data_IF_226688442740
#
_entry.id   IF_226688442740
#
_cell.length_a   1.000
_cell.length_b   1.000
_cell.length_c   1.000
_cell.angle_alpha   90.00
_cell.angle_beta   90.00
_cell.angle_gamma   90.00
#
_symmetry.space_group_name_H-M   'P 1'
#
loop_
_entity.id
_entity.type
_entity.pdbx_description
1 polymer ?
#
# COMPACT_ATOMS: atom_id res chain seq x y z
N UNK A 1 7.28 20.96 5.39
CA UNK A 1 7.41 21.12 3.93
C UNK A 1 8.90 20.96 3.23
N UNK A 2 8.61 20.36 2.61
CA UNK A 2 9.97 19.88 1.77
C UNK A 2 10.66 19.03 2.52
N UNK A 3 10.37 18.04 3.14
CA UNK A 3 10.69 16.89 3.84
C UNK A 3 12.16 16.34 3.59
N UNK A 4 12.58 16.54 2.39
CA UNK A 4 13.68 15.67 1.70
C UNK A 4 14.82 17.02 1.39
N UNK A 5 14.89 18.28 1.91
CA UNK A 5 15.81 19.37 2.43
C UNK A 5 16.17 18.84 3.42
N UNK A 6 15.90 18.32 4.34
CA UNK A 6 16.41 17.55 5.55
C UNK A 6 17.36 16.58 5.88
N UNK A 7 18.98 16.88 6.11
CA UNK A 7 19.95 15.81 6.19
C UNK A 7 18.98 14.09 6.43
N UNK A 8 19.57 13.68 6.18
CA UNK A 8 19.14 12.17 7.28
C UNK A 8 18.95 12.21 8.46
N UNK A 9 20.33 12.61 8.89
CA UNK A 9 20.09 12.58 10.47
C UNK A 9 19.61 13.35 11.22
N UNK A 10 19.01 14.47 10.74
CA UNK A 10 17.75 15.37 10.97
C UNK A 10 16.23 14.56 10.72
N UNK A 11 16.43 13.92 9.57
CA UNK A 11 14.99 12.96 9.07
C UNK A 11 14.54 12.22 10.29
N UNK A 12 15.71 11.48 10.68
CA UNK A 12 15.48 10.61 11.77
C UNK A 12 14.34 11.47 13.27
N UNK A 13 14.71 12.24 13.19
CA UNK A 13 13.85 13.32 14.15
C UNK A 13 12.02 12.93 13.96
N UNK A 14 11.87 13.52 12.32
CA UNK A 14 10.61 12.70 12.37
C UNK A 14 9.64 11.56 12.41
N UNK A 15 11.12 10.35 12.92
CA UNK A 15 10.64 9.10 12.86
C UNK A 15 10.08 9.02 14.19
N UNK A 16 10.73 10.01 15.03
CA UNK A 16 10.67 9.32 16.67
C UNK A 16 9.11 10.61 17.20
N UNK A 17 9.05 11.63 16.30
CA UNK A 17 7.61 12.07 16.04
C UNK A 17 6.15 11.61 15.54
N UNK A 18 6.80 10.96 14.71
CA UNK A 18 5.06 10.23 13.92
C UNK A 18 4.90 8.84 15.31
N UNK A 19 6.54 8.46 15.66
CA UNK A 19 6.21 7.32 16.17
C UNK A 19 5.51 7.23 17.88
N UNK A 20 6.29 8.13 18.51
CA UNK A 20 6.37 8.28 19.99
C UNK A 20 5.37 8.95 20.38
N UNK A 21 5.14 10.19 19.16
CA UNK A 21 4.18 11.41 19.19
C UNK A 21 4.91 12.33 20.24
N UNK A 22 6.07 12.35 20.80
CA UNK A 22 6.53 13.03 21.37
C UNK A 22 7.78 13.35 21.31
N UNK A 23 8.51 14.40 21.40
CA UNK A 23 9.43 15.00 21.56
C UNK A 23 10.40 15.73 22.46
N UNK A 24 11.31 15.29 22.60
CA UNK A 24 11.97 15.51 24.14
C UNK A 24 13.23 16.52 23.30
N UNK A 25 13.70 17.58 24.21
CA UNK A 25 14.42 18.39 23.97
C UNK A 25 14.82 19.60 25.48
N UNK A 26 16.13 19.60 25.60
CA UNK A 26 16.67 19.93 26.83
C UNK A 26 16.63 19.93 27.72
N UNK A 27 16.23 18.42 28.43
CA UNK A 27 15.25 17.61 29.22
C UNK A 27 13.77 17.89 29.47
N UNK A 28 13.30 18.53 28.65
CA UNK A 28 11.72 19.04 28.43
C UNK A 28 11.20 17.78 27.56
N UNK A 29 10.04 17.06 27.87
CA UNK A 29 9.46 16.15 26.71
C UNK A 29 8.20 16.99 26.92
N UNK A 30 7.70 17.41 25.14
CA UNK A 30 6.59 17.59 24.70
C UNK A 30 5.43 16.55 23.90
N UNK A 31 4.29 16.47 24.66
CA UNK A 31 3.27 15.72 23.89
C UNK A 31 2.98 16.10 22.87
N UNK A 32 2.64 15.76 22.08
CA UNK A 32 1.77 16.56 20.53
C UNK A 32 0.38 15.85 20.42
N UNK A 33 -0.14 14.37 21.31
CA UNK A 33 -1.60 14.54 21.13
C UNK A 33 -1.63 13.34 19.74
N UNK A 34 -2.93 13.59 19.61
CA UNK A 34 -3.52 12.90 18.38
C UNK A 34 -3.11 14.10 17.24
N UNK A 35 -2.70 14.26 16.07
CA UNK A 35 -2.82 14.84 15.04
C UNK A 35 -2.53 14.03 13.67
N UNK A 36 -2.34 14.92 12.63
CA UNK A 36 -2.32 14.44 11.26
C UNK A 36 -1.54 15.68 10.73
N UNK A 37 -0.18 15.02 10.06
CA UNK A 37 0.60 15.24 9.73
C UNK A 37 0.72 15.45 7.83
N UNK A 38 1.29 16.42 7.73
CA UNK A 38 0.82 17.07 6.20
C UNK A 38 2.43 17.19 5.53
N UNK A 39 2.99 16.82 5.00
CA UNK A 39 4.48 16.74 4.10
C UNK A 39 4.50 16.83 2.87
N UNK A 40 5.23 18.01 2.44
CA UNK A 40 5.41 18.02 1.05
C UNK A 40 6.88 17.67 0.53
N UNK A 41 7.03 17.47 -0.20
CA UNK A 41 8.66 16.49 -1.22
C UNK A 41 8.78 17.93 -2.17
N UNK A 42 10.00 17.91 -2.36
CA UNK A 42 10.39 18.75 -3.99
C UNK A 42 10.42 17.26 -4.70
N UNK A 43 10.48 17.54 -6.40
CA UNK A 43 10.90 16.68 -7.22
C UNK A 43 12.27 16.57 -7.08
N UNK A 44 13.66 15.18 -7.12
CA UNK A 44 14.79 15.36 -7.07
C UNK A 44 15.39 16.39 -7.76
N UNK A 45 15.97 17.31 -7.43
CA UNK A 45 16.94 18.25 -7.98
C UNK A 45 18.34 18.40 -6.82
N UNK A 46 19.13 19.00 -7.50
CA UNK A 46 20.48 19.87 -6.59
C UNK A 46 19.69 20.10 -5.13
N UNK A 47 20.47 20.00 -4.20
CA UNK A 47 20.39 19.99 -2.99
C UNK A 47 18.78 19.21 -2.11
N UNK A 48 18.39 18.14 -2.66
CA UNK A 48 17.17 17.17 -2.16
C UNK A 48 18.28 15.45 -1.44
N UNK A 49 17.70 15.34 -0.46
CA UNK A 49 18.26 14.07 0.04
C UNK A 49 16.89 12.84 0.01
N UNK A 50 17.25 11.42 -0.69
CA UNK A 50 16.37 10.76 -0.82
C UNK A 50 15.72 10.24 0.97
N UNK A 51 14.63 10.19 1.03
CA UNK A 51 13.88 9.83 2.14
C UNK A 51 14.39 8.49 2.12
N UNK A 52 14.44 7.96 3.54
CA UNK A 52 14.77 6.47 4.04
C UNK A 52 13.40 5.80 3.97
N UNK A 53 13.89 4.45 3.65
CA UNK A 53 12.73 3.58 3.62
C UNK A 53 11.76 3.47 4.54
N UNK A 54 12.52 3.20 5.94
CA UNK A 54 11.62 3.50 6.89
C UNK A 54 10.70 5.02 7.43
N UNK A 55 10.99 6.05 6.63
CA UNK A 55 10.30 7.20 6.63
C UNK A 55 9.20 6.84 5.88
N UNK A 56 9.35 6.51 4.71
CA UNK A 56 8.24 6.27 3.48
C UNK A 56 7.45 5.55 4.24
N UNK A 57 7.77 4.06 4.72
CA UNK A 57 7.00 3.28 5.25
C UNK A 57 5.36 4.24 6.81
N UNK A 58 6.28 5.02 7.07
CA UNK A 58 5.38 5.84 8.24
C UNK A 58 4.27 6.72 7.16
N UNK A 59 4.80 7.17 5.99
CA UNK A 59 3.60 8.15 5.62
C UNK A 59 2.49 6.95 4.81
N UNK A 60 1.27 7.22 5.70
CA UNK A 60 -0.13 6.48 5.21
C UNK A 60 -0.40 6.80 3.59
N UNK A 61 -0.45 8.08 3.31
CA UNK A 61 -0.99 8.30 2.18
C UNK A 61 0.29 9.16 1.39
N UNK A 62 0.57 9.05 -0.13
CA UNK A 62 1.46 10.32 -0.69
C UNK A 62 0.55 10.30 -1.80
N UNK A 63 0.52 11.67 -2.64
CA UNK A 63 -0.45 11.90 -3.42
C UNK A 63 0.98 12.90 -4.63
N UNK A 64 0.88 12.80 -5.72
CA UNK A 64 1.75 13.45 -6.57
C UNK A 64 1.03 14.97 -6.77
N UNK A 65 1.47 15.82 -6.16
CA UNK A 65 1.29 17.28 -6.64
C UNK A 65 1.39 17.37 -8.66
N UNK A 66 0.47 17.30 -9.32
CA UNK A 66 0.47 17.54 -10.87
C UNK A 66 -0.14 19.07 -10.78
N UNK A 67 0.79 19.96 -12.19
CA UNK A 67 0.37 20.96 -12.53
C UNK A 67 -1.13 20.79 -13.28
N UNK A 68 -2.05 21.41 -12.96
CA UNK A 68 -3.20 21.74 -13.37
C UNK A 68 -2.89 21.34 -14.94
N UNK A 69 -3.99 20.99 -15.97
CA UNK A 69 -3.84 20.92 -17.47
C UNK A 69 -4.09 22.57 -17.95
N UNK A 70 -4.34 22.38 -19.34
CA UNK A 70 -4.26 23.98 -19.38
C UNK A 70 -5.98 24.72 -19.48
N UNK A 71 -6.88 23.80 -19.46
CA UNK A 71 -8.44 23.99 -18.94
C UNK A 71 -8.89 24.59 -17.60
N UNK A 72 -8.13 23.58 -16.41
CA UNK A 72 -7.65 23.64 -15.20
C UNK A 72 -7.10 25.56 -15.04
N UNK A 73 -6.25 25.60 -15.39
CA UNK A 73 -5.24 26.40 -15.41
C UNK A 73 -5.65 27.94 -16.11
N UNK A 74 -6.48 27.95 -16.83
CA UNK A 74 -7.84 28.97 -16.97
C UNK A 74 -8.78 29.02 -16.44
N UNK A 75 -9.32 28.19 -15.47
CA UNK A 75 -10.73 28.26 -14.56
C UNK A 75 -9.50 28.35 -13.09
N UNK A 76 -8.51 28.68 -12.68
CA UNK A 76 -8.18 28.76 -11.43
C UNK A 76 -7.63 30.76 -11.90
N UNK A 77 -7.30 30.52 -13.00
CA UNK A 77 -6.90 32.30 -13.38
C UNK A 77 -8.29 32.55 -13.00
N UNK A 78 -9.19 32.72 -13.52
CA UNK A 78 -10.61 33.34 -13.42
C UNK A 78 -10.93 33.85 -11.97
N UNK A 79 -9.90 32.66 -11.16
CA UNK A 79 -10.92 32.15 -9.79
C UNK A 79 -9.91 32.73 -8.01
N UNK A 80 -8.54 33.66 -9.19
CA UNK A 80 -8.21 33.90 -7.82
C UNK A 80 -8.23 34.61 -6.79
N UNK A 81 -9.41 34.97 -6.77
CA UNK A 81 -9.53 36.08 -5.72
C UNK A 81 -10.70 35.31 -4.47
N UNK A 82 -11.17 34.16 -4.74
CA UNK A 82 -11.88 33.90 -4.03
C UNK A 82 -11.40 32.47 -3.29
N UNK A 83 -10.55 31.81 -3.08
CA UNK A 83 -9.92 30.83 -2.05
C UNK A 83 -10.57 30.73 -0.83
N UNK A 84 -9.61 31.60 -0.35
CA UNK A 84 -9.96 32.21 1.34
C UNK A 84 -12.01 32.07 1.45
N UNK A 85 -12.20 33.28 0.62
CA UNK A 85 -13.61 33.41 0.95
C UNK A 85 -14.94 31.87 0.76
N UNK A 86 -14.38 31.44 -0.06
CA UNK A 86 -15.03 29.73 -0.40
C UNK A 86 -14.63 28.84 0.62
N UNK A 87 -13.41 28.77 1.20
CA UNK A 87 -13.08 27.80 2.58
C UNK A 87 -13.85 28.37 4.12
N UNK A 88 -13.91 29.44 3.87
CA UNK A 88 -14.71 30.27 4.71
C UNK A 88 -16.64 29.49 4.92
N UNK A 89 -16.66 29.95 3.37
CA UNK A 89 -17.82 29.26 3.11
C UNK A 89 -18.54 27.48 3.12
N UNK A 90 -16.80 26.89 3.24
CA UNK A 90 -17.24 25.56 3.56
C UNK A 90 -18.01 25.44 4.67
N UNK A 91 -18.73 23.71 4.60
CA UNK A 91 -19.31 23.10 6.34
C UNK A 91 -18.01 23.02 7.45
N UNK A 92 -18.31 23.41 8.05
CA UNK A 92 -17.10 22.78 9.02
C UNK A 92 -17.58 22.25 10.32
N UNK A 93 -16.70 20.89 10.40
CA UNK A 93 -16.65 20.24 11.21
C UNK A 93 -16.98 20.70 13.00
N UNK A 94 -17.79 20.89 14.07
CA UNK A 94 -17.18 20.73 15.14
C UNK A 94 -16.06 20.15 15.94
N UNK A 95 -15.31 20.44 16.99
CA UNK A 95 -14.77 19.40 17.70
C UNK A 95 -14.91 18.34 17.64
N UNK A 96 -16.69 18.13 18.36
CA UNK A 96 -17.46 16.78 18.84
C UNK A 96 -17.54 16.08 17.82
N UNK A 97 -17.73 16.64 16.10
CA UNK A 97 -17.81 15.99 15.30
C UNK A 97 -16.36 15.28 14.85
N UNK A 98 -15.08 16.20 14.89
CA UNK A 98 -13.93 15.80 14.45
C UNK A 98 -13.40 14.88 15.40
N UNK A 99 -14.00 14.93 16.82
CA UNK A 99 -13.44 13.81 17.44
C UNK A 99 -13.83 12.55 17.30
N UNK A 100 -15.06 12.11 16.75
CA UNK A 100 -16.28 11.29 16.69
C UNK A 100 -15.55 10.83 15.47
N UNK A 101 -14.98 11.30 14.23
CA UNK A 101 -14.69 10.59 12.79
C UNK A 101 -13.48 9.11 12.95
N UNK A 102 -13.04 9.15 14.08
CA UNK A 102 -11.97 7.72 14.17
C UNK A 102 -12.73 6.39 14.58
N UNK A 103 -13.63 6.81 15.20
CA UNK A 103 -14.88 5.99 15.68
C UNK A 103 -15.97 5.15 14.75
N UNK A 104 -16.20 6.31 13.53
CA UNK A 104 -17.22 6.17 12.46
C UNK A 104 -16.53 5.59 11.19
N UNK A 105 -15.24 5.48 11.43
CA UNK A 105 -14.46 4.50 10.30
C UNK A 105 -14.55 3.77 10.70
N UNK A 106 -14.12 3.74 12.23
CA UNK A 106 -13.61 1.77 12.91
C UNK A 106 -14.98 1.11 13.02
N UNK A 107 -16.02 1.74 12.72
CA UNK A 107 -17.64 1.54 12.84
C UNK A 107 -18.28 0.97 10.93
N UNK A 108 -17.36 1.37 10.41
CA UNK A 108 -17.41 0.71 8.76
C UNK A 108 -16.89 -1.01 8.44
N UNK A 109 -18.11 -1.71 7.86
CA UNK A 109 -17.41 -3.15 7.75
C UNK A 109 -16.41 -3.52 6.74
N UNK A 110 -15.58 -3.96 6.86
CA UNK A 110 -14.89 -4.68 5.38
C UNK A 110 -15.45 -6.22 5.94
N UNK A 111 -15.95 -7.05 4.77
CA UNK A 111 -16.13 -8.09 4.65
C UNK A 111 -14.99 -9.12 3.78
N UNK A 112 -15.28 -10.13 4.17
CA UNK A 112 -14.11 -11.49 3.62
C UNK A 112 -13.29 -11.52 2.57
N UNK A 113 -14.00 -10.84 1.50
CA UNK A 113 -13.90 -10.58 0.06
C UNK A 113 -12.89 -9.37 0.06
N UNK A 114 -13.09 -8.26 0.23
CA UNK A 114 -12.30 -7.44 0.60
C UNK A 114 -11.50 -7.65 1.49
N UNK A 115 -10.92 -7.68 3.06
CA UNK A 115 -10.29 -8.62 3.34
C UNK A 115 -9.23 -9.55 3.12
N UNK A 116 -9.55 -10.48 2.54
CA UNK A 116 -8.73 -10.98 1.62
C UNK A 116 -7.94 -10.40 0.08
N UNK A 117 -8.77 -9.48 -0.57
CA UNK A 117 -7.85 -8.92 -1.28
C UNK A 117 -7.28 -7.71 -1.22
N UNK A 118 -6.85 -7.78 0.56
CA UNK A 118 -5.94 -6.83 0.74
C UNK A 118 -4.89 -7.48 1.19
N UNK A 119 -4.93 -8.80 1.81
CA UNK A 119 -4.28 -9.69 2.63
C UNK A 119 -3.17 -10.40 1.33
N UNK A 120 -4.05 -10.47 -0.01
CA UNK A 120 -3.52 -11.42 -1.46
C UNK A 120 -2.86 -10.21 -1.91
N UNK A 121 -3.20 -9.01 -1.93
CA UNK A 121 -2.71 -7.82 -2.64
C UNK A 121 -0.90 -7.48 -1.74
N UNK A 122 -1.27 -7.51 -0.22
CA UNK A 122 0.25 -7.47 0.71
C UNK A 122 1.25 -8.72 0.14
N UNK A 123 0.22 -10.03 0.07
CA UNK A 123 1.24 -10.96 -0.28
C UNK A 123 1.73 -11.28 -1.11
N UNK A 124 1.12 -10.86 -2.34
CA UNK A 124 1.47 -10.62 -3.60
C UNK A 124 3.51 -9.84 -4.22
N UNK A 125 2.72 -9.05 -3.46
CA UNK A 125 4.33 -7.60 -3.46
C UNK A 125 5.39 -8.34 -2.32
N UNK A 126 5.29 -9.27 -1.44
CA UNK A 126 6.20 -9.75 -0.56
C UNK A 126 6.55 -11.61 -0.76
N UNK A 127 5.87 -11.95 -1.74
CA UNK A 127 6.14 -13.88 -1.63
C UNK A 127 7.42 -14.18 -2.39
N UNK A 128 8.31 -14.71 -1.48
CA UNK A 128 9.22 -15.27 -2.01
C UNK A 128 9.99 -16.53 -1.52
N UNK A 129 10.11 -17.87 -2.16
CA UNK A 129 10.52 -19.16 -1.46
C UNK A 129 11.88 -18.80 -0.97
N UNK A 130 12.44 -18.08 -0.87
CA UNK A 130 14.39 -18.31 -0.56
C UNK A 130 14.26 -17.20 0.67
N UNK A 131 12.70 -16.43 0.81
CA UNK A 131 12.95 -15.95 2.40
C UNK A 131 12.30 -16.84 3.56
N UNK A 132 12.79 -16.12 4.76
CA UNK A 132 12.04 -16.63 6.09
C UNK A 132 10.37 -16.35 6.11
N UNK A 133 9.76 -17.45 6.37
CA UNK A 133 8.29 -17.71 5.61
C UNK A 133 7.67 -16.75 4.78
N UNK A 134 8.65 -17.22 3.66
CA UNK A 134 8.15 -16.94 2.38
C UNK A 134 7.62 -15.52 2.46
N UNK A 135 8.48 -14.77 3.03
CA UNK A 135 8.31 -13.22 2.80
C UNK A 135 9.45 -12.72 3.16
N UNK A 136 9.90 -11.86 1.49
CA UNK A 136 11.10 -11.31 1.47
C UNK A 136 10.74 -9.85 2.19
N UNK A 137 10.70 -9.37 3.13
CA UNK A 137 10.61 -8.21 3.54
C UNK A 137 11.33 -8.90 5.29
N UNK A 138 11.94 -10.38 5.31
CA UNK A 138 12.41 -10.66 6.56
C UNK A 138 13.88 -11.27 5.98
N UNK A 139 14.48 -10.62 4.60
CA UNK A 139 15.57 -11.15 3.65
C UNK A 139 16.59 -9.85 4.57
N UNK A 140 17.96 -10.13 4.93
CA UNK A 140 19.06 -9.08 5.01
C UNK A 140 19.92 -9.13 4.02
N UNK A 141 20.77 -8.06 4.30
CA UNK A 141 22.29 -7.93 3.35
C UNK A 141 21.61 -7.22 2.21
N UNK A 142 20.50 -6.85 1.73
CA UNK A 142 20.28 -6.33 0.89
C UNK A 142 19.81 -7.14 -0.50
N UNK A 143 19.34 -8.27 -0.25
CA UNK A 143 18.52 -9.04 -1.63
C UNK A 143 17.82 -8.81 -1.79
N UNK A 144 17.79 -8.10 -2.79
CA UNK A 144 16.71 -8.00 -3.54
C UNK A 144 16.25 -8.27 -4.96
N UNK A 145 15.30 -7.94 -6.14
CA UNK A 145 15.28 -8.79 -7.75
C UNK A 145 16.22 -7.61 -8.18
N UNK A 146 16.20 -6.30 -8.29
CA UNK A 146 17.32 -6.17 -8.60
C UNK A 146 19.02 -6.27 -8.21
N UNK A 147 19.32 -6.75 -7.78
CA UNK A 147 20.47 -7.47 -7.09
C UNK A 147 20.87 -8.92 -7.38
N UNK A 148 19.57 -9.50 -8.12
CA UNK A 148 19.43 -10.93 -8.55
C UNK A 148 19.30 -12.13 -7.75
N UNK A 149 18.28 -11.53 -6.65
CA UNK A 149 17.32 -12.46 -5.94
C UNK A 149 16.58 -13.64 -6.66
N UNK A 150 15.65 -12.99 -7.82
CA UNK A 150 15.08 -14.29 -8.52
C UNK A 150 16.11 -14.50 -9.55
N UNK A 151 16.91 -14.83 -9.65
CA UNK A 151 17.93 -15.32 -10.67
C UNK A 151 17.46 -16.86 -10.31
N UNK A 152 17.20 -17.90 -11.05
CA UNK A 152 16.84 -18.96 -11.02
C UNK A 152 15.91 -19.18 -10.03
N UNK A 153 14.67 -18.20 -9.97
CA UNK A 153 13.31 -18.23 -8.99
C UNK A 153 12.52 -18.63 -10.52
N UNK A 154 11.11 -19.78 -10.10
CA UNK A 154 10.56 -20.09 -10.94
C UNK A 154 9.49 -19.02 -11.83
N UNK A 155 9.94 -17.84 -10.73
CA UNK A 155 8.85 -17.13 -11.20
C UNK A 155 9.54 -15.63 -11.66
N UNK A 156 10.64 -15.72 -11.93
CA UNK A 156 11.67 -14.55 -12.82
C UNK A 156 11.59 -13.94 -13.64
N UNK A 157 11.63 -13.11 -14.13
CA UNK A 157 11.05 -12.41 -15.25
C UNK A 157 9.94 -12.60 -15.82
N UNK A 158 9.00 -13.03 -15.13
CA UNK A 158 7.85 -12.99 -15.03
C UNK A 158 6.78 -11.69 -15.17
N UNK A 159 6.21 -11.04 -16.33
CA UNK A 159 5.61 -9.94 -16.09
C UNK A 159 4.25 -10.14 -15.55
N UNK A 160 3.92 -11.03 -14.75
CA UNK A 160 2.51 -11.03 -14.16
C UNK A 160 2.89 -11.68 -12.58
N UNK A 161 3.84 -11.76 -12.22
CA UNK A 161 4.17 -11.98 -10.57
C UNK A 161 4.65 -10.99 -9.97
N UNK A 162 4.04 -9.92 -9.22
CA UNK A 162 4.49 -8.74 -8.51
C UNK A 162 5.44 -8.76 -7.86
N UNK A 163 5.91 -10.22 -6.82
CA UNK A 163 7.10 -10.05 -6.13
C UNK A 163 8.47 -9.99 -6.91
N UNK A 164 8.36 -10.24 -8.14
CA UNK A 164 9.94 -9.79 -9.29
C UNK A 164 9.48 -8.57 -9.33
N UNK A 165 8.70 -7.68 -9.68
CA UNK A 165 7.91 -6.79 -10.10
C UNK A 165 8.53 -5.25 -9.38
N UNK A 166 8.87 -5.44 -7.65
CA UNK A 166 9.11 -4.62 -7.58
C UNK A 166 10.26 -4.71 -5.97
N UNK A 167 11.39 -4.06 -5.47
CA UNK A 167 12.24 -4.53 -4.64
C UNK A 167 12.12 -4.74 -3.34
N UNK A 168 11.51 -3.87 -2.72
CA UNK A 168 11.28 -4.05 -1.70
C UNK A 168 9.33 -4.77 -1.43
N UNK A 169 9.52 -5.79 0.10
CA UNK A 169 8.04 -5.71 0.16
C UNK A 169 6.98 -5.19 0.87
N UNK A 170 6.24 -5.06 1.13
CA UNK A 170 4.84 -4.53 1.84
C UNK A 170 4.57 -4.86 3.25
N UNK A 171 5.25 -3.22 4.39
CA UNK A 171 4.80 -4.02 6.02
C UNK A 171 3.48 -4.14 6.07
N UNK A 172 3.49 -4.43 6.91
CA UNK A 172 2.17 -4.59 7.75
C UNK A 172 1.41 -3.08 7.94
N UNK A 173 2.23 -2.36 8.10
CA UNK A 173 1.47 -0.70 7.99
C UNK A 173 0.84 -0.42 7.12
N UNK A 174 1.11 -1.25 5.60
CA UNK A 174 0.13 -0.82 4.57
C UNK A 174 -1.30 -1.90 4.30
N UNK A 175 -1.15 -2.66 5.15
CA UNK A 175 -2.87 -3.93 5.48
C UNK A 175 -3.58 -2.75 6.38
N UNK A 176 -3.05 -1.97 7.54
CA UNK A 176 -3.68 -1.13 8.07
C UNK A 176 -4.29 0.15 7.83
N UNK A 177 -3.28 0.74 6.99
CA UNK A 177 -3.31 2.08 6.20
C UNK A 177 -4.82 1.49 4.82
N UNK A 178 -4.44 0.65 4.24
CA UNK A 178 -5.28 -0.02 3.36
C UNK A 178 -6.96 0.08 3.79
N UNK A 179 -7.04 -0.73 5.36
CA UNK A 179 -8.17 -1.03 5.83
C UNK A 179 -8.95 0.43 6.45
N UNK A 180 -7.93 1.43 6.76
CA UNK A 180 -8.56 2.29 7.28
C UNK A 180 -8.83 3.63 6.19
N UNK A 181 -7.99 3.63 5.16
CA UNK A 181 -8.07 4.62 4.38
C UNK A 181 -9.73 3.75 3.55
N UNK A 182 -9.60 2.39 2.78
CA UNK A 182 -10.80 2.09 2.51
C UNK A 182 -12.21 2.17 3.14
N UNK A 183 -12.00 2.14 4.35
CA UNK A 183 -13.04 2.33 5.66
C UNK A 183 -13.38 3.56 5.19
N UNK A 184 -12.36 4.56 5.41
CA UNK A 184 -12.63 6.31 5.40
C UNK A 184 -13.11 6.82 4.14
N UNK A 185 -13.08 6.53 3.20
CA UNK A 185 -13.46 6.65 1.68
C UNK A 185 -15.16 6.13 1.64
N UNK A 186 -15.17 5.04 2.28
CA UNK A 186 -16.22 4.39 1.75
C UNK A 186 -17.59 4.94 2.91
N UNK A 187 -17.14 5.70 3.63
CA UNK A 187 -17.58 6.54 4.94
C UNK A 187 -18.51 7.74 4.20
N UNK A 188 -17.06 8.54 3.72
CA UNK A 188 -17.56 9.58 3.10
C UNK A 188 -18.39 9.58 1.73
N UNK A 189 -18.48 8.67 0.92
CA UNK A 189 -18.81 8.54 0.02
C UNK A 189 -20.04 8.07 0.27
N UNK A 190 -20.57 7.55 1.50
CA UNK A 190 -21.98 6.72 1.44
C UNK A 190 -22.11 4.66 1.04
N UNK A 191 -20.83 4.25 0.47
CA UNK A 191 -20.69 3.33 0.25
C UNK A 191 -20.50 2.27 0.99
N UNK A 192 -21.10 1.15 0.87
CA UNK A 192 -21.04 -0.16 1.65
C UNK A 192 -21.35 -1.95 1.39
N UNK A 193 -21.68 -1.77 0.32
CA UNK A 193 -21.53 -2.86 -0.37
C UNK A 193 -20.28 -3.60 -0.87
N UNK A 194 -20.20 -4.91 -0.96
CA UNK A 194 -19.14 -5.84 -0.81
C UNK A 194 -18.36 -5.18 -2.49
N UNK A 195 -18.97 -5.09 -4.05
CA UNK A 195 -18.30 -4.45 -4.75
C UNK A 195 -18.04 -3.03 -4.88
N UNK A 196 -18.37 -1.77 -3.93
CA UNK A 196 -18.45 -0.71 -4.19
C UNK A 196 -17.43 -0.64 -3.06
N UNK A 197 -16.95 -1.19 -1.87
CA UNK A 197 -15.45 -1.45 -1.37
C UNK A 197 -14.62 -2.03 -2.05
N UNK A 198 -14.46 -2.78 -2.90
CA UNK A 198 -13.18 -3.42 -3.36
C UNK A 198 -13.13 -2.32 -4.52
N UNK A 199 -14.14 -1.09 -5.02
CA UNK A 199 -13.67 -0.57 -6.22
C UNK A 199 -12.99 0.92 -4.70
N UNK A 200 -12.85 1.13 -4.33
CA UNK A 200 -12.49 2.11 -2.88
C UNK A 200 -11.65 1.15 -3.21
N UNK A 201 -10.95 0.29 -2.44
CA UNK A 201 -9.70 -0.59 -2.64
C UNK A 201 -9.14 -0.13 -3.35
N UNK A 202 -9.41 -0.50 -4.62
CA UNK A 202 -8.59 -0.53 -6.31
C UNK A 202 -8.51 1.52 -5.89
N UNK A 203 -9.09 2.07 -5.41
CA UNK A 203 -9.30 3.90 -6.00
C UNK A 203 -7.97 3.91 -4.68
N UNK A 204 -7.69 3.43 -3.53
CA UNK A 204 -7.00 3.73 -2.52
C UNK A 204 -5.77 3.42 -2.71
N UNK A 205 -5.50 2.07 -2.99
CA UNK A 205 -3.99 1.16 -2.74
C UNK A 205 -3.08 1.59 -3.38
N UNK A 206 -3.18 2.56 -4.67
CA UNK A 206 -2.02 2.83 -5.48
C UNK A 206 -1.15 3.82 -4.45
N UNK A 207 -2.22 4.62 -3.82
CA UNK A 207 -1.48 5.93 -3.05
C UNK A 207 -0.83 5.43 -1.65
N UNK A 208 -1.23 4.66 -1.36
CA UNK A 208 -0.90 4.05 0.32
C UNK A 208 0.19 3.29 -0.21
N UNK A 209 0.42 2.90 -1.46
CA UNK A 209 1.48 2.09 -1.65
C UNK A 209 3.23 2.45 -2.41
N UNK A 210 2.58 3.15 -3.45
CA UNK A 210 3.53 3.82 -4.48
C UNK A 210 4.68 4.06 -4.06
N UNK A 211 4.49 5.39 -3.34
CA UNK A 211 5.99 5.66 -2.22
C UNK A 211 7.05 5.03 -1.37
N UNK A 212 6.22 3.80 -0.77
CA UNK A 212 6.91 2.93 -0.30
C UNK A 212 7.52 1.17 -0.65
N UNK A 213 7.53 1.27 -2.44
CA UNK A 213 7.74 0.23 -3.75
C UNK A 213 8.52 0.62 -4.23
N UNK A 214 10.21 0.45 -4.45
CA UNK A 214 11.13 0.49 -5.44
C UNK A 214 10.54 -0.33 -6.94
N UNK A 215 10.10 -0.02 -7.64
CA UNK A 215 9.70 -0.83 -9.15
C UNK A 215 11.56 -1.86 -9.48
N UNK A 216 11.56 -2.66 -10.37
CA UNK A 216 12.22 -3.12 -10.72
C UNK A 216 12.59 -2.20 -12.41
N UNK A 217 13.46 -2.00 -12.48
CA UNK A 217 13.86 -0.64 -13.23
C UNK A 217 13.84 -0.97 -14.33
N UNK A 218 14.01 -2.31 -15.19
CA UNK A 218 14.05 -2.74 -16.55
C UNK A 218 12.59 -2.96 -16.80
N UNK A 219 11.57 -2.91 -15.82
CA UNK A 219 9.90 -3.07 -15.88
C UNK A 219 9.44 -1.44 -16.31
N UNK A 220 9.69 -0.54 -15.34
CA UNK A 220 9.71 0.73 -15.26
C UNK A 220 10.24 1.82 -16.72
N UNK A 221 11.09 1.05 -17.01
CA UNK A 221 11.77 1.24 -18.49
C UNK A 221 10.79 1.56 -19.85
N UNK A 222 10.07 0.32 -19.98
CA UNK A 222 9.31 -0.29 -20.95
C UNK A 222 8.37 0.67 -21.33
N UNK A 223 7.51 0.50 -22.35
CA UNK A 223 5.98 1.22 -22.41
C UNK A 223 5.43 0.58 -21.27
N UNK A 224 4.25 1.16 -21.12
CA UNK A 224 3.60 2.47 -20.86
C UNK A 224 4.70 3.78 -20.40
N UNK A 225 5.27 3.36 -19.34
CA UNK A 225 6.21 3.54 -18.09
C UNK A 225 6.96 4.66 -18.53
N UNK A 226 8.18 4.25 -19.67
CA UNK A 226 9.14 5.04 -20.22
C UNK A 226 9.89 6.13 -19.03
N UNK A 227 10.63 5.25 -17.97
CA UNK A 227 10.92 5.31 -16.74
C UNK A 227 10.17 6.39 -16.09
N UNK A 228 9.02 7.08 -16.51
CA UNK A 228 7.91 7.69 -15.41
C UNK A 228 7.05 7.47 -15.09
N UNK A 229 5.97 7.31 -14.49
CA UNK A 229 4.43 7.07 -13.96
C UNK A 229 4.80 6.11 -12.93
N UNK A 230 6.20 6.45 -12.21
CA UNK A 230 5.96 5.07 -11.02
C UNK A 230 4.74 4.78 -10.08
N UNK A 231 3.93 5.88 -10.14
CA UNK A 231 2.21 5.47 -9.63
C UNK A 231 1.28 4.65 -10.54
N UNK A 232 1.56 4.83 -11.67
CA UNK A 232 0.67 4.26 -12.61
C UNK A 232 1.15 3.03 -13.31
N UNK A 233 2.56 2.71 -12.44
CA UNK A 233 3.15 1.53 -12.78
C UNK A 233 2.29 0.80 -11.71
N UNK A 234 2.23 1.26 -10.43
CA UNK A 234 2.34 0.37 -9.12
C UNK A 234 0.39 0.39 -9.28
N UNK A 235 -0.10 1.25 -9.57
CA UNK A 235 -1.67 1.28 -9.86
C UNK A 235 -1.71 0.12 -10.92
N UNK A 236 -1.59 0.01 -12.14
CA UNK A 236 -1.43 -1.54 -12.82
C UNK A 236 -0.78 -2.73 -12.13
N UNK A 237 0.22 -2.68 -11.08
CA UNK A 237 0.24 -3.90 -10.31
C UNK A 237 -1.05 -3.79 -9.31
N UNK A 238 -1.27 -3.59 -8.46
CA UNK A 238 -2.70 -2.86 -7.64
C UNK A 238 -3.97 -3.91 -8.25
N UNK A 239 -3.83 -3.36 -9.79
CA UNK A 239 -5.13 -3.28 -10.29
C UNK A 239 -5.13 -5.27 -10.73
N UNK A 240 -3.82 -5.54 -11.09
CA UNK A 240 -3.50 -6.99 -11.63
C UNK A 240 -3.67 -8.08 -10.50
N UNK A 241 -2.99 -7.48 -9.08
CA UNK A 241 -3.07 -8.53 -7.97
C UNK A 241 -4.67 -8.72 -7.26
N UNK A 242 -5.71 -7.67 -7.80
CA UNK A 242 -7.03 -7.06 -7.05
C UNK A 242 -7.43 -8.47 -7.98
N UNK A 243 -7.63 -7.90 -9.69
CA UNK A 243 -7.96 -9.18 -10.11
C UNK A 243 -7.53 -10.36 -10.32
N UNK A 244 -6.67 -10.74 -9.89
CA UNK A 244 -6.49 -12.00 -9.88
C UNK A 244 -6.80 -12.91 -8.69
N UNK A 245 -7.09 -11.59 -7.53
CA UNK A 245 -7.54 -12.80 -6.03
C UNK A 245 -9.27 -12.63 -6.66
N UNK A 246 -9.67 -11.78 -7.31
CA UNK A 246 -11.40 -11.84 -7.61
C UNK A 246 -11.39 -13.15 -8.54
N UNK A 247 -10.66 -13.41 -9.69
CA UNK A 247 -11.26 -13.43 -10.69
C UNK A 247 -10.35 -14.81 -11.03
N UNK A 248 -9.00 -14.59 -11.04
CA UNK A 248 -8.55 -16.09 -10.88
C UNK A 248 -8.20 -17.12 -10.10
N UNK A 249 -8.19 -16.68 -8.96
CA UNK A 249 -7.87 -17.28 -7.71
C UNK A 249 -9.26 -18.06 -7.05
N UNK A 250 -10.52 -17.69 -7.57
CA UNK A 250 -11.66 -18.10 -7.02
C UNK A 250 -11.95 -19.59 -6.55
N UNK A 251 -11.56 -20.22 -7.32
CA UNK A 251 -11.05 -21.91 -7.26
C UNK A 251 -10.46 -22.23 -6.11
N UNK A 252 -9.25 -21.88 -6.21
CA UNK A 252 -8.25 -21.75 -5.58
C UNK A 252 -8.46 -20.98 -3.79
N UNK A 253 -9.00 -20.01 -3.57
CA UNK A 253 -10.11 -19.34 -2.50
C UNK A 253 -11.03 -21.00 -1.94
N UNK A 254 -11.95 -21.23 -2.63
CA UNK A 254 -12.69 -21.97 -2.76
C UNK A 254 -12.26 -23.88 -1.77
N UNK A 255 -11.03 -24.22 -2.49
CA UNK A 255 -10.53 -25.24 -1.94
C UNK A 255 -9.69 -25.26 -0.98
N UNK A 256 -9.10 -24.25 -0.32
CA UNK A 256 -8.63 -23.40 0.77
C UNK A 256 -9.66 -23.20 2.08
N UNK A 257 -10.62 -22.28 2.02
CA UNK A 257 -11.54 -22.59 2.37
C UNK A 257 -12.04 -23.59 2.82
N UNK A 258 -12.32 -24.66 1.91
CA UNK A 258 -13.40 -26.23 2.50
C UNK A 258 -11.92 -27.06 3.06
N UNK A 259 -10.98 -26.62 3.39
CA UNK A 259 -9.88 -27.83 4.26
C UNK A 259 -9.71 -26.72 5.64
N UNK A 260 -9.94 -25.37 5.68
CA UNK A 260 -10.11 -24.88 6.25
C UNK A 260 -11.42 -24.98 7.53
N UNK A 261 -11.94 -25.03 6.82
CA UNK A 261 -13.51 -25.41 7.63
C UNK A 261 -13.78 -27.02 7.50
N UNK A 262 -12.76 -28.09 7.25
CA UNK A 262 -12.93 -28.92 7.81
C UNK A 262 -13.50 -30.62 6.78
N UNK A 263 -14.18 -29.44 5.49
CA UNK A 263 -14.90 -29.67 4.59
C UNK A 263 -14.13 -31.14 3.74
N UNK A 264 -13.15 -31.07 3.44
CA UNK A 264 -12.36 -31.92 2.87
C UNK A 264 -10.98 -31.61 3.92
N UNK A 265 -9.88 -32.83 3.20
CA UNK A 265 -8.72 -33.27 4.30
C UNK A 265 -7.77 -31.94 3.63
N UNK A 266 -6.77 -31.64 4.88
CA UNK A 266 -5.76 -30.55 4.07
C UNK A 266 -5.07 -31.63 3.07
N UNK A 267 -4.61 -32.49 2.89
CA UNK A 267 -3.90 -33.29 1.75
C UNK A 267 -4.58 -33.33 0.82
N UNK A 268 -5.71 -33.99 0.76
CA UNK A 268 -6.78 -33.62 -0.55
C UNK A 268 -6.63 -32.49 -1.33
N UNK A 269 -6.75 -31.17 -0.15
CA UNK A 269 -6.37 -29.68 -0.39
C UNK A 269 -5.34 -28.99 -1.10
N UNK A 270 -4.24 -29.98 -0.65
CA UNK A 270 -2.83 -29.35 -0.93
C UNK A 270 -2.41 -30.32 -2.17
N UNK A 271 -3.44 -31.66 -2.64
CA UNK A 271 -3.08 -32.12 -3.80
C UNK A 271 -3.74 -31.29 -5.18
N UNK A 272 -4.59 -30.97 -4.63
CA UNK A 272 -5.85 -30.32 -5.92
C UNK A 272 -4.72 -28.84 -5.95
N UNK A 273 -4.48 -28.10 -4.52
CA UNK A 273 -3.74 -26.91 -5.18
C UNK A 273 -2.91 -27.03 -5.83
N UNK A 274 -2.16 -28.32 -6.27
CA UNK A 274 -0.70 -28.41 -6.32
C UNK A 274 -0.69 -28.53 -8.32
N UNK A 275 -2.12 -28.34 -8.86
CA UNK A 275 -2.43 -28.05 -10.31
C UNK A 275 -1.97 -26.43 -10.68
N UNK A 276 -2.47 -25.92 -9.67
CA UNK A 276 -2.61 -24.34 -10.26
C UNK A 276 -0.82 -23.57 -9.84
N UNK A 277 -0.34 -23.36 -10.85
CA UNK A 277 1.15 -22.42 -10.57
C UNK A 277 0.70 -20.75 -10.43
N UNK A 278 0.21 -21.00 -8.94
CA UNK A 278 0.05 -19.40 -8.41
C UNK A 278 1.39 -19.31 -7.60
N UNK A 279 1.72 -18.37 -6.87
CA UNK A 279 2.51 -18.03 -6.03
C UNK A 279 1.73 -18.06 -4.62
N UNK A 280 0.96 -17.41 -4.25
CA UNK A 280 -0.57 -17.54 -3.38
C UNK A 280 -0.78 -19.29 -2.71
N UNK A 281 -1.14 -19.62 -4.12
CA UNK A 281 -1.63 -21.35 -3.53
C UNK A 281 0.12 -21.90 -2.95
N UNK A 282 0.93 -22.15 -4.05
CA UNK A 282 2.15 -23.08 -3.46
C UNK A 282 2.56 -22.24 -2.77
N UNK A 283 3.28 -20.87 -1.91
CA UNK A 283 3.80 -20.46 -0.96
C UNK A 283 2.98 -20.29 0.41
N UNK A 284 1.73 -19.89 0.30
CA UNK A 284 0.70 -19.65 1.30
C UNK A 284 -0.08 -20.81 1.62
N UNK A 285 -1.12 -20.92 0.77
CA UNK A 285 -2.30 -22.05 1.00
C UNK A 285 -1.74 -23.51 1.29
N UNK A 286 -0.77 -24.02 0.54
CA UNK A 286 0.03 -25.29 0.54
C UNK A 286 0.55 -25.37 1.69
N UNK A 287 1.36 -24.37 2.39
CA UNK A 287 1.94 -24.22 3.75
C UNK A 287 1.55 -24.04 5.15
N UNK A 288 0.21 -23.17 4.84
CA UNK A 288 -1.04 -23.47 5.84
C UNK A 288 -1.47 -24.45 6.05
N UNK A 289 -1.91 -25.30 5.45
CA UNK A 289 -2.27 -26.17 4.90
C UNK A 289 -1.41 -27.67 5.92
N UNK A 290 -0.29 -27.27 5.17
CA UNK A 290 0.62 -28.47 5.65
C UNK A 290 0.88 -28.49 6.76
N UNK A 291 0.81 -27.44 7.98
CA UNK A 291 0.60 -27.44 9.18
C UNK A 291 -0.74 -27.79 9.95
N UNK A 292 -1.73 -28.01 9.41
CA UNK A 292 -3.07 -28.61 9.86
C UNK A 292 -3.37 -29.91 9.54
N UNK A 293 -2.01 -30.92 9.21
CA UNK A 293 -2.17 -32.09 8.77
C UNK A 293 -1.44 -32.48 10.28
#
# INVERSE_FOLDING_TARGET
NEINRFPSGKQNLFLELLQKRKVSYAGETLDLGDTCYFATMNPDFSATYPLDEALLDRISISVPATQPDFLASLALAEREKEVYELAESLPRLSSKEFDSLPGMVAAVSLDSRVELSIISLLRDFTLCERAPAFDKTQLSGGSKPSRGLCAGCHYFNNPEVCCWQVDEGLSDRVRQDLRSYTRALSLLLGLGGSGELIEVLRAVAPYVIWHRLSPNRTMLERPPYYRAGRLQYIKDLVEKSINRTLNERGEMNMIFARAVDGEISPREAIEELSGYDDPIARLDYARALERMV
#
